data_IF_064270598626
#
_entry.id   IF_064270598626
#
_cell.length_a   1.000
_cell.length_b   1.000
_cell.length_c   1.000
_cell.angle_alpha   90.00
_cell.angle_beta   90.00
_cell.angle_gamma   90.00
#
_symmetry.space_group_name_H-M   'P 1'
#
loop_
_entity.id
_entity.type
_entity.pdbx_description
1 polymer ?
#
# COMPACT_ATOMS: atom_id res chain seq x y z
N UNK A 1 9.62 19.84 -1.80
CA UNK A 1 8.00 19.41 -1.16
C UNK A 1 7.86 18.73 0.18
N UNK A 2 7.11 18.59 0.87
CA UNK A 2 6.84 18.29 2.03
C UNK A 2 6.37 16.55 1.91
N UNK A 3 7.22 15.90 2.07
CA UNK A 3 6.00 14.16 2.28
C UNK A 3 5.68 14.45 3.25
N UNK A 4 4.20 14.58 2.82
CA UNK A 4 3.45 14.64 4.11
C UNK A 4 2.79 12.85 3.91
N UNK A 5 3.05 12.22 5.16
CA UNK A 5 2.22 11.44 5.71
C UNK A 5 0.84 11.31 6.03
N UNK A 6 0.36 10.34 5.27
CA UNK A 6 -1.05 10.31 5.26
C UNK A 6 -1.65 9.45 5.81
N UNK A 7 -2.71 9.58 6.64
CA UNK A 7 -3.30 8.63 7.09
C UNK A 7 -4.33 7.39 6.17
N UNK A 8 -4.76 6.27 6.21
CA UNK A 8 -5.35 5.36 5.50
C UNK A 8 -5.93 4.75 6.55
N UNK A 9 -7.28 4.21 5.60
CA UNK A 9 -8.41 3.37 6.41
C UNK A 9 -7.64 2.43 7.05
N UNK A 10 -8.38 1.89 8.19
CA UNK A 10 -7.62 0.64 9.31
C UNK A 10 -7.40 -0.16 8.57
N UNK A 11 -6.44 -1.22 8.71
CA UNK A 11 -6.19 -2.22 8.61
C UNK A 11 -6.79 -3.35 9.29
N UNK A 12 -7.74 -4.63 9.11
CA UNK A 12 -8.29 -5.30 9.79
C UNK A 12 -7.68 -6.90 9.62
N UNK A 13 -6.55 -6.92 10.67
CA UNK A 13 -5.71 -8.11 10.65
C UNK A 13 -6.51 -9.38 10.51
N UNK A 14 -6.07 -10.21 8.83
CA UNK A 14 -7.04 -11.57 8.67
C UNK A 14 -7.86 -10.97 8.11
N UNK A 15 -8.09 -9.97 7.25
CA UNK A 15 -8.92 -9.58 6.23
C UNK A 15 -7.90 -9.04 5.04
N UNK A 16 -8.48 -9.43 3.96
CA UNK A 16 -7.81 -7.93 2.64
C UNK A 16 -8.17 -7.18 2.61
N UNK A 17 -7.49 -6.05 2.71
CA UNK A 17 -7.39 -4.26 2.75
C UNK A 17 -7.02 -3.76 1.36
N UNK A 18 -8.34 -3.10 0.80
CA UNK A 18 -8.51 -2.38 -0.43
C UNK A 18 -8.34 -0.88 -0.32
N UNK A 19 -7.99 -0.16 -0.92
CA UNK A 19 -7.96 0.97 -1.04
C UNK A 19 -7.70 1.96 -2.22
N UNK A 20 -8.37 2.70 -3.05
CA UNK A 20 -8.41 3.45 -4.05
C UNK A 20 -6.94 4.88 -3.36
N UNK A 21 -6.44 4.72 -4.54
CA UNK A 21 -5.72 6.17 -4.44
C UNK A 21 -5.99 7.30 -5.70
N UNK A 22 -6.28 8.26 -5.14
CA UNK A 22 -6.63 9.65 -6.48
C UNK A 22 -5.38 10.35 -6.22
N UNK A 23 -4.61 10.30 -7.38
CA UNK A 23 -4.13 11.60 -7.59
C UNK A 23 -3.98 12.95 -8.29
N UNK A 24 -3.88 13.64 -7.83
CA UNK A 24 -3.94 15.34 -9.01
C UNK A 24 -2.96 15.45 -10.02
N UNK A 25 -2.24 14.89 -10.42
CA UNK A 25 -1.22 14.60 -11.36
C UNK A 25 -1.73 12.82 -11.84
N UNK A 26 -1.15 12.98 -12.84
CA UNK A 26 -1.03 11.91 -14.29
C UNK A 26 -0.11 10.64 -13.35
N UNK A 27 0.21 10.11 -12.75
CA UNK A 27 1.26 9.61 -11.51
C UNK A 27 1.31 8.07 -12.04
N UNK A 28 0.07 7.78 -12.48
CA UNK A 28 -0.45 6.12 -13.52
C UNK A 28 -0.29 5.91 -14.69
N UNK A 29 0.72 6.16 -15.43
CA UNK A 29 0.27 5.93 -16.75
C UNK A 29 0.01 4.60 -17.24
N UNK A 30 -0.18 4.68 -18.24
CA UNK A 30 -0.70 3.26 -18.77
C UNK A 30 1.00 2.21 -19.07
N UNK A 31 0.78 0.97 -18.64
CA UNK A 31 1.86 -0.15 -18.62
C UNK A 31 3.10 0.73 -17.88
N UNK A 32 2.91 1.26 -16.30
CA UNK A 32 2.96 1.53 -15.04
C UNK A 32 3.82 0.50 -14.33
N UNK A 33 5.05 0.55 -13.88
CA UNK A 33 5.18 -1.01 -13.27
C UNK A 33 5.69 -0.53 -12.13
N UNK A 34 4.43 -0.89 -10.82
CA UNK A 34 4.39 -0.08 -9.73
C UNK A 34 5.10 -1.05 -8.69
N UNK A 35 5.62 -1.13 -7.76
CA UNK A 35 6.26 -1.75 -6.48
C UNK A 35 5.81 -0.93 -5.26
N UNK A 36 5.38 -1.44 -4.35
CA UNK A 36 4.77 -1.03 -3.07
C UNK A 36 5.47 -2.00 -1.73
N UNK A 37 6.11 -1.27 -0.92
CA UNK A 37 6.40 -2.34 0.69
C UNK A 37 5.37 -1.78 1.42
N UNK A 38 5.18 -2.32 2.42
CA UNK A 38 4.50 -2.63 3.96
C UNK A 38 5.19 -2.59 4.97
N UNK A 39 5.47 -1.55 5.73
CA UNK A 39 6.31 -2.04 6.94
C UNK A 39 5.67 -1.82 8.34
N UNK A 40 6.29 -1.90 9.45
CA UNK A 40 5.81 -1.76 10.71
C UNK A 40 6.32 -0.03 10.96
N UNK A 41 7.36 0.09 10.39
CA UNK A 41 7.77 2.07 10.35
C UNK A 41 8.94 2.10 9.19
N UNK A 42 9.02 3.41 9.02
CA UNK A 42 9.74 3.54 7.58
C UNK A 42 11.23 3.34 8.02
N UNK A 43 11.35 3.12 8.96
CA UNK A 43 13.13 2.89 9.61
C UNK A 43 13.71 0.88 9.27
N UNK A 44 12.02 0.26 9.46
CA UNK A 44 12.16 -1.36 9.29
C UNK A 44 12.89 -2.03 8.61
N UNK A 45 13.74 -2.56 8.75
CA UNK A 45 14.28 -3.94 7.57
C UNK A 45 13.34 -4.65 7.01
N UNK A 46 12.56 -5.46 7.79
CA UNK A 46 11.56 -6.20 7.37
C UNK A 46 10.21 -5.65 6.51
N UNK A 47 10.16 -6.20 5.83
CA UNK A 47 9.32 -6.29 4.55
C UNK A 47 7.97 -7.23 5.14
N UNK A 48 7.04 -6.38 5.62
CA UNK A 48 5.96 -7.01 5.81
C UNK A 48 4.69 -7.78 4.70
N UNK A 49 4.94 -6.76 3.42
CA UNK A 49 4.31 -7.24 1.92
C UNK A 49 4.74 -6.77 0.91
N UNK A 50 5.19 -7.33 0.46
CA UNK A 50 5.16 -6.14 -1.48
C UNK A 50 4.07 -6.95 -2.50
N UNK A 51 3.70 -5.16 -2.66
CA UNK A 51 2.69 -5.18 -3.74
C UNK A 51 3.36 -4.69 -5.02
N UNK A 52 2.64 -5.44 -6.32
CA UNK A 52 3.42 -5.30 -7.22
C UNK A 52 2.33 -4.95 -8.47
N UNK A 53 2.42 -4.08 -9.19
CA UNK A 53 1.37 -4.15 -10.69
C UNK A 53 1.08 -5.55 -10.88
N UNK A 54 2.10 -6.53 -11.37
CA UNK A 54 2.21 -7.93 -11.78
C UNK A 54 1.66 -9.00 -10.72
N UNK A 55 1.65 -8.24 -9.88
CA UNK A 55 0.78 -9.80 -9.23
C UNK A 55 -0.66 -8.86 -9.28
N UNK A 56 -1.01 -8.05 -9.49
CA UNK A 56 -2.48 -7.67 -9.02
C UNK A 56 -2.85 -6.82 -8.24
N UNK A 57 -1.39 -6.15 -6.95
CA UNK A 57 -1.66 -5.93 -5.96
C UNK A 57 -2.04 -4.38 -5.91
N UNK A 58 -1.84 -3.48 -7.23
CA UNK A 58 -1.25 -2.58 -7.81
C UNK A 58 -1.73 -2.60 -9.13
N UNK A 59 -3.18 -1.96 -9.06
CA UNK A 59 -4.16 -2.05 -10.44
C UNK A 59 -4.33 -0.29 -10.73
N UNK A 60 -3.86 -0.56 -11.96
CA UNK A 60 -4.20 0.95 -12.20
C UNK A 60 -5.93 1.13 -12.89
N UNK A 61 -6.02 1.93 -12.66
CA UNK A 61 -7.54 2.80 -12.56
C UNK A 61 -7.32 3.40 -13.67
N UNK A 62 -6.90 4.10 -13.91
CA UNK A 62 -6.70 5.51 -14.48
C UNK A 62 -5.21 6.22 -14.55
N UNK A 63 -4.78 7.34 -15.04
CA UNK A 63 -3.49 8.24 -15.31
C UNK A 63 -3.45 8.68 -13.65
N UNK A 64 -4.49 8.34 -12.93
CA UNK A 64 -5.23 9.43 -11.58
C UNK A 64 -5.43 8.64 -10.55
N UNK A 65 -6.24 7.52 -10.38
CA UNK A 65 -6.05 6.60 -9.77
C UNK A 65 -5.43 4.84 -9.83
N UNK A 66 -5.65 4.57 -8.95
CA UNK A 66 -4.61 3.20 -8.45
C UNK A 66 -5.61 2.71 -7.31
N UNK A 67 -5.80 1.29 -7.21
CA UNK A 67 -6.28 0.73 -6.32
C UNK A 67 -5.19 0.00 -5.56
N UNK A 68 -5.12 -0.14 -4.55
CA UNK A 68 -4.12 -0.83 -3.71
C UNK A 68 -4.96 -2.31 -2.65
N UNK A 69 -4.84 -3.24 -3.07
CA UNK A 69 -5.08 -4.51 -2.69
C UNK A 69 -3.89 -5.24 -1.68
N UNK A 70 -3.89 -5.06 -0.22
CA UNK A 70 -3.09 -6.40 0.43
C UNK A 70 -3.76 -7.92 1.15
N UNK A 71 -3.55 -8.99 0.32
CA UNK A 71 -3.99 -9.76 0.78
C UNK A 71 -4.21 -10.33 2.47
N UNK A 72 -5.49 -10.98 2.70
CA UNK A 72 -5.66 -11.21 4.08
C UNK A 72 -4.77 -12.29 4.51
N UNK A 73 -3.92 -12.87 3.52
CA UNK A 73 -2.41 -13.84 4.46
C UNK A 73 -1.58 -12.71 4.64
N UNK A 74 -1.54 -11.59 3.96
CA UNK A 74 -0.01 -10.54 4.28
C UNK A 74 -0.91 -9.88 5.98
N UNK A 75 -2.24 -9.72 5.56
CA UNK A 75 -2.57 -8.69 6.62
C UNK A 75 -2.54 -9.40 8.37
N UNK A 76 -2.73 -10.76 8.09
CA UNK A 76 -2.60 -11.65 8.99
C UNK A 76 -0.98 -11.80 9.43
N UNK A 77 -0.16 -11.34 8.81
CA UNK A 77 1.07 -11.24 9.48
C UNK A 77 1.53 -10.01 10.59
N UNK A 78 0.68 -9.03 10.48
CA UNK A 78 0.93 -7.95 11.02
C UNK A 78 0.62 -7.54 12.80
N UNK A 79 0.71 -7.01 13.33
CA UNK A 79 0.70 -6.88 14.47
C UNK A 79 0.17 -4.98 14.79
N UNK A 80 -1.42 -5.31 16.28
CA UNK A 80 -1.77 -3.87 16.44
C UNK A 80 -0.85 -2.75 16.35
N UNK A 81 -1.48 -1.75 16.30
CA UNK A 81 -0.56 -0.78 16.32
C UNK A 81 -0.41 0.07 14.83
N UNK A 82 0.35 0.37 13.86
CA UNK A 82 0.24 1.15 12.65
C UNK A 82 1.21 0.61 11.42
N UNK A 83 1.19 0.47 10.82
CA UNK A 83 1.83 0.25 9.46
C UNK A 83 2.35 1.40 8.13
N UNK A 84 3.36 1.23 7.87
CA UNK A 84 3.91 2.48 6.49
C UNK A 84 3.76 1.95 5.06
N UNK A 85 3.56 2.48 4.49
CA UNK A 85 3.71 2.03 2.99
C UNK A 85 4.03 3.15 1.80
N UNK A 86 5.18 3.39 0.82
CA UNK A 86 4.96 4.21 -0.07
C UNK A 86 4.75 3.06 -1.77
N UNK A 87 5.07 4.08 -2.68
CA UNK A 87 5.20 3.35 -4.19
C UNK A 87 5.82 3.83 -4.85
N UNK A 88 6.98 2.96 -5.41
CA UNK A 88 7.77 3.41 -6.45
C UNK A 88 7.76 2.91 -7.99
N UNK A 89 7.42 3.96 -8.84
CA UNK A 89 7.93 3.08 -10.01
C UNK A 89 8.78 2.54 -10.70
N UNK A 90 8.97 1.24 -11.54
CA UNK A 90 10.20 0.80 -11.75
C UNK A 90 10.74 0.82 -13.03
N UNK A 91 9.21 1.30 -14.41
CA UNK A 91 9.32 0.94 -15.72
C UNK A 91 10.64 2.27 -16.17
N UNK A 92 10.89 3.72 -15.09
CA UNK A 92 11.46 4.63 -15.45
C UNK A 92 13.24 4.47 -14.32
N UNK A 93 13.96 5.23 -15.15
CA UNK A 93 15.37 5.37 -14.86
C UNK A 93 15.74 6.95 -14.45
N UNK A 94 16.74 7.43 -12.92
CA UNK A 94 15.67 5.96 -11.98
C UNK A 94 14.97 5.93 -11.78
N UNK A 95 14.66 4.70 -11.06
CA UNK A 95 13.43 4.48 -10.52
C UNK A 95 13.16 5.81 -9.50
N UNK A 96 11.28 5.99 -9.75
CA UNK A 96 10.67 7.08 -9.42
C UNK A 96 9.67 6.85 -8.07
N UNK A 97 10.10 7.30 -6.79
CA UNK A 97 9.75 7.45 -5.77
C UNK A 97 7.79 8.46 -6.00
N UNK A 98 6.48 7.91 -5.52
CA UNK A 98 5.62 8.76 -6.19
C UNK A 98 5.09 9.66 -4.98
N UNK A 99 6.14 10.39 -4.27
CA UNK A 99 6.36 11.12 -3.51
C UNK A 99 5.27 11.10 -2.28
N UNK A 100 4.41 10.07 -1.79
CA UNK A 100 3.53 9.73 -1.25
C UNK A 100 4.02 8.93 -0.21
N UNK A 101 3.44 8.83 1.39
CA UNK A 101 3.62 7.48 2.45
C UNK A 101 2.19 7.58 2.81
N UNK A 102 1.46 6.84 3.56
CA UNK A 102 0.38 6.22 4.03
C UNK A 102 0.95 5.83 5.13
N UNK A 103 0.77 6.14 6.28
CA UNK A 103 0.25 5.52 8.11
C UNK A 103 -1.07 5.01 7.90
N UNK A 104 -0.96 3.89 8.45
CA UNK A 104 -2.10 2.96 8.40
C UNK A 104 -2.28 1.96 9.83
N UNK A 105 -3.15 2.55 10.00
CA UNK A 105 -3.88 1.97 11.80
C UNK A 105 -4.18 0.02 11.27
N UNK A 106 -3.47 -0.40 12.07
CA UNK A 106 -3.96 -1.85 12.27
C UNK A 106 -4.16 -2.62 13.69
N UNK A 107 -5.25 -2.78 13.77
CA UNK A 107 -6.32 -3.27 14.74
C UNK A 107 -6.73 -5.18 14.71
N UNK A 108 -7.23 -5.38 15.11
CA UNK A 108 -7.96 -7.38 15.73
C UNK A 108 -9.49 -6.24 14.78
N UNK A 109 -10.03 -7.51 14.36
CA UNK A 109 -11.59 -7.30 13.83
C UNK A 109 -12.09 -7.56 15.29
N UNK A 110 -13.18 -6.99 15.34
CA UNK A 110 -14.41 -7.48 16.21
C UNK A 110 -14.83 -8.75 15.64
N UNK A 111 -15.07 -9.41 14.36
CA UNK A 111 -15.55 -10.24 13.87
C UNK A 111 -14.71 -11.08 13.65
N UNK A 112 -14.11 -11.71 15.20
CA UNK A 112 -13.04 -13.06 15.25
C UNK A 112 -13.63 -14.14 15.56
N UNK A 113 -13.02 -15.04 15.33
CA UNK A 113 -13.63 -16.54 15.44
C UNK A 113 -14.77 -17.30 14.16
N UNK A 114 -14.65 -16.76 13.27
CA UNK A 114 -15.03 -17.50 12.02
C UNK A 114 -14.35 -18.50 12.17
N UNK A 115 -15.46 -19.90 11.85
CA UNK A 115 -14.89 -21.02 10.94
C UNK A 115 -15.17 -20.87 10.20
#
# INVERSE_FOLDING_TARGET
MRSAIQTGPTILIGYAYHLRLEATVGSFPEGARLTGHVRATAAAEEILASLTSEAGELLRVSDYALDLHIPAAATARMRPGSVVLDVVRRDVEPDLHLGFALEIPVILPVTRGLA
#
